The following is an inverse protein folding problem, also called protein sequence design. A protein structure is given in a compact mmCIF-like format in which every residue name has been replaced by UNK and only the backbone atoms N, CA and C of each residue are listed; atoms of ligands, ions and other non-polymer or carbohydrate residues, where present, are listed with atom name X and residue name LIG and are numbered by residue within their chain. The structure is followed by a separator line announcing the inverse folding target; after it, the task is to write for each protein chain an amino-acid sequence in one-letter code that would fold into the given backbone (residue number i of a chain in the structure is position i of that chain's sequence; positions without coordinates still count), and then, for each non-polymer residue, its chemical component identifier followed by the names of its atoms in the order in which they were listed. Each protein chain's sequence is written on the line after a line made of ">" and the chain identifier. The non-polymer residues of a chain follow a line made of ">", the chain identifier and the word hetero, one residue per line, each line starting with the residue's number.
data_IF_713889508626
#
_entry.id   IF_713889508626
#
_cell.length_a   1.000
_cell.length_b   1.000
_cell.length_c   1.000
_cell.angle_alpha   90.00
_cell.angle_beta   90.00
_cell.angle_gamma   90.00
#
_symmetry.space_group_name_H-M   'P 1'
#
loop_
_entity.id
_entity.type
_entity.pdbx_description
1 polymer ?
#
# COMPACT_ATOMS: atom_id res chain seq x y z
N UNK A 1 7.20 -13.27 6.21
CA UNK A 1 8.76 -14.34 6.14
C UNK A 1 8.71 -14.47 5.16
N UNK A 2 9.96 -14.76 4.45
CA UNK A 2 9.83 -15.61 2.92
C UNK A 2 9.40 -16.51 2.29
N UNK A 3 9.47 -17.51 3.69
CA UNK A 3 8.45 -18.72 3.59
C UNK A 3 6.92 -18.55 3.39
N UNK A 4 5.98 -17.34 4.31
CA UNK A 4 4.95 -16.96 4.41
C UNK A 4 4.41 -17.07 2.99
N UNK A 5 5.29 -15.97 2.50
CA UNK A 5 5.00 -15.88 1.13
C UNK A 5 5.42 -16.85 0.08
N UNK A 6 5.79 -17.42 0.00
CA UNK A 6 5.83 -18.75 -0.65
C UNK A 6 4.46 -19.35 -0.93
N UNK A 7 4.24 -19.93 0.41
CA UNK A 7 3.18 -20.61 0.95
C UNK A 7 1.58 -20.10 0.36
N UNK A 8 2.08 -18.63 0.99
CA UNK A 8 1.00 -17.95 -0.20
C UNK A 8 0.56 -17.79 -1.48
N UNK A 9 1.82 -17.53 -2.03
CA UNK A 9 1.54 -17.90 -3.37
C UNK A 9 1.40 -18.94 -4.05
N UNK A 10 1.47 -20.34 -3.24
CA UNK A 10 0.71 -21.74 -3.78
C UNK A 10 -0.47 -21.64 -3.58
N UNK A 11 -1.04 -21.52 -2.52
CA UNK A 11 -2.25 -21.47 -1.87
C UNK A 11 -3.00 -20.67 -3.11
N UNK A 12 -2.48 -19.55 -4.00
CA UNK A 12 -3.04 -18.48 -5.22
C UNK A 12 -3.24 -19.52 -6.28
N UNK A 13 -2.03 -20.44 -6.34
CA UNK A 13 -1.73 -21.26 -7.52
C UNK A 13 -2.61 -22.42 -7.65
N UNK A 14 -3.01 -22.81 -6.41
CA UNK A 14 -3.71 -23.89 -6.21
C UNK A 14 -5.31 -23.61 -6.47
N UNK A 15 -5.52 -22.36 -5.82
CA UNK A 15 -6.85 -21.62 -6.05
C UNK A 15 -7.27 -21.95 -7.61
N UNK A 16 -6.41 -20.92 -8.03
CA UNK A 16 -6.41 -21.00 -9.53
C UNK A 16 -6.42 -22.03 -10.77
N UNK A 17 -6.18 -22.66 -9.93
CA UNK A 17 -6.12 -23.71 -11.10
C UNK A 17 -7.56 -24.73 -11.08
N UNK A 18 -7.93 -24.36 -10.22
CA UNK A 18 -9.58 -25.67 -9.69
C UNK A 18 -10.82 -24.13 -10.10
N UNK A 19 -9.93 -23.01 -10.21
CA UNK A 19 -11.37 -22.34 -11.09
C UNK A 19 -10.75 -21.63 -12.07
N UNK A 20 -11.67 -21.96 -12.85
CA UNK A 20 -11.48 -21.36 -14.67
C UNK A 20 -12.28 -19.66 -14.85
N UNK A 21 -12.49 -19.12 -14.06
CA UNK A 21 -12.87 -17.65 -14.19
C UNK A 21 -11.96 -16.34 -14.62
N UNK A 22 -12.24 -15.79 -15.09
CA UNK A 22 -11.66 -14.51 -15.25
C UNK A 22 -11.26 -13.48 -13.73
N UNK A 23 -10.15 -13.89 -13.27
CA UNK A 23 -9.66 -13.45 -11.97
C UNK A 23 -8.89 -12.24 -12.03
N UNK A 24 -8.69 -11.23 -10.83
CA UNK A 24 -8.13 -10.12 -10.99
C UNK A 24 -6.79 -10.76 -9.62
N UNK A 25 -5.84 -10.75 -9.62
CA UNK A 25 -5.46 -11.38 -8.56
C UNK A 25 -4.05 -10.02 -8.47
N UNK A 26 -3.85 -9.24 -7.30
CA UNK A 26 -3.32 -8.65 -6.62
C UNK A 26 -2.02 -9.13 -5.87
N UNK A 27 -1.29 -8.31 -5.66
CA UNK A 27 0.38 -8.74 -5.25
C UNK A 27 0.95 -7.75 -4.94
N UNK A 28 0.82 -7.72 -3.36
CA UNK A 28 1.85 -6.59 -2.63
C UNK A 28 2.55 -6.82 -2.70
N UNK A 29 4.15 -5.42 -2.64
CA UNK A 29 5.71 -6.01 -2.17
C UNK A 29 6.12 -6.51 -3.02
N UNK A 30 5.96 -7.26 -4.15
CA UNK A 30 6.82 -8.40 -4.77
C UNK A 30 8.10 -8.11 -4.55
N UNK A 31 8.52 -7.56 -4.30
CA UNK A 31 10.52 -7.35 -3.67
C UNK A 31 10.29 -8.30 -2.79
N UNK A 32 9.32 -9.25 -1.88
CA UNK A 32 9.76 -10.25 -1.12
C UNK A 32 9.81 -11.26 -1.54
N UNK A 33 9.43 -11.59 -2.74
CA UNK A 33 9.97 -12.81 -3.50
C UNK A 33 10.86 -12.82 -3.93
N UNK A 34 11.88 -11.71 -4.43
CA UNK A 34 13.00 -11.85 -5.39
C UNK A 34 14.19 -12.38 -4.51
N UNK A 35 14.91 -12.94 -5.45
CA UNK A 35 15.79 -13.98 -4.30
C UNK A 35 15.60 -15.29 -3.85
N UNK A 36 14.44 -15.64 -3.56
CA UNK A 36 14.02 -17.14 -3.40
C UNK A 36 13.26 -17.57 -4.59
N UNK A 37 14.60 -18.35 -4.71
CA UNK A 37 13.83 -19.24 -5.97
C UNK A 37 12.46 -20.23 -6.16
N UNK A 38 12.37 -20.62 -5.15
CA UNK A 38 10.85 -21.47 -4.74
C UNK A 38 9.83 -20.16 -4.82
N UNK A 39 10.00 -19.04 -4.55
CA UNK A 39 8.62 -17.91 -4.41
C UNK A 39 8.59 -17.72 -6.06
N UNK A 40 9.79 -17.69 -6.63
CA UNK A 40 10.10 -16.75 -8.11
C UNK A 40 9.30 -17.67 -8.96
N UNK A 41 9.28 -19.16 -8.72
CA UNK A 41 9.05 -20.65 -8.96
C UNK A 41 7.39 -20.60 -9.05
N UNK A 42 6.67 -20.05 -7.97
CA UNK A 42 5.40 -20.02 -7.55
C UNK A 42 4.66 -18.51 -8.61
N UNK A 43 5.39 -17.93 -8.36
CA UNK A 43 5.17 -16.37 -9.28
C UNK A 43 4.90 -16.40 -10.29
N UNK A 44 5.81 -17.17 -10.99
CA UNK A 44 5.99 -17.24 -12.52
C UNK A 44 4.55 -18.53 -13.09
N UNK A 45 4.43 -19.06 -12.07
CA UNK A 45 3.30 -20.76 -12.50
C UNK A 45 1.80 -19.54 -12.06
N UNK A 46 1.80 -18.89 -11.07
CA UNK A 46 0.56 -17.84 -10.94
C UNK A 46 0.69 -16.99 -12.30
N UNK A 47 1.58 -16.18 -12.40
CA UNK A 47 1.60 -15.44 -14.14
C UNK A 47 0.96 -16.35 -15.07
N UNK A 48 1.79 -17.72 -15.19
CA UNK A 48 1.02 -18.53 -16.42
C UNK A 48 -0.74 -18.56 -16.76
N UNK A 49 -0.38 -18.93 -15.16
CA UNK A 49 -2.18 -19.27 -15.31
C UNK A 49 -3.34 -18.59 -14.87
N UNK A 50 -2.58 -16.84 -15.08
CA UNK A 50 -3.49 -15.84 -15.47
C UNK A 50 -4.00 -15.60 -16.47
N UNK A 51 -2.48 -15.34 -17.28
CA UNK A 51 -2.59 -15.51 -18.76
C UNK A 51 -3.48 -16.13 -19.10
N UNK A 52 -3.56 -17.84 -18.84
CA UNK A 52 -4.20 -19.23 -19.20
C UNK A 52 -6.06 -18.70 -19.34
N UNK A 53 -6.09 -17.73 -17.69
CA UNK A 53 -7.32 -17.56 -17.17
C UNK A 53 -7.94 -16.15 -18.10
N UNK A 54 -7.14 -15.73 -19.06
CA UNK A 54 -7.42 -14.41 -19.54
C UNK A 54 -7.65 -13.25 -18.07
N UNK A 55 -7.02 -13.60 -17.25
CA UNK A 55 -7.06 -12.92 -16.01
C UNK A 55 -6.27 -11.43 -16.21
N UNK A 56 -6.20 -11.03 -14.59
CA UNK A 56 -5.38 -9.71 -14.79
C UNK A 56 -4.56 -9.84 -13.36
N UNK A 57 -3.10 -9.22 -14.10
CA UNK A 57 -2.33 -9.56 -12.71
C UNK A 57 -1.81 -8.50 -12.22
N UNK A 58 -1.98 -7.77 -10.84
CA UNK A 58 -1.30 -5.71 -10.70
C UNK A 58 -0.51 -6.48 -9.41
N UNK A 59 0.57 -5.69 -9.85
CA UNK A 59 1.79 -6.53 -8.60
C UNK A 59 2.45 -4.95 -8.24
N UNK A 60 2.56 -4.90 -6.98
CA UNK A 60 2.95 -3.50 -6.61
C UNK A 60 4.55 -3.83 -6.17
N UNK A 61 5.57 -2.91 -6.25
CA UNK A 61 7.04 -2.94 -6.04
C UNK A 61 7.28 -1.69 -5.35
N UNK A 62 8.61 -1.65 -4.91
CA UNK A 62 9.17 -0.14 -4.01
C UNK A 62 9.89 0.38 -5.10
N UNK A 63 10.30 -0.35 -5.73
CA UNK A 63 11.57 0.62 -7.10
C UNK A 63 11.30 0.60 -8.15
N UNK A 64 11.40 1.18 -9.09
CA UNK A 64 10.97 1.18 -10.78
C UNK A 64 11.89 -0.61 -11.02
N UNK A 65 10.93 -0.28 -12.05
CA UNK A 65 11.26 -1.82 -12.73
C UNK A 65 12.21 -2.24 -13.52
N UNK A 66 13.27 -1.06 -13.58
CA UNK A 66 14.71 -1.28 -14.11
C UNK A 66 15.34 -1.68 -13.38
N UNK A 67 15.40 -1.31 -12.01
CA UNK A 67 15.77 -1.81 -10.99
C UNK A 67 15.87 -3.47 -10.11
N UNK A 68 14.63 -3.77 -10.85
CA UNK A 68 14.61 -5.12 -10.09
C UNK A 68 15.26 -6.20 -10.76
N UNK A 69 15.27 -7.26 -10.21
CA UNK A 69 15.95 -7.97 -10.61
C UNK A 69 15.84 -9.34 -10.10
N UNK A 70 14.97 -10.65 -10.68
CA UNK A 70 14.86 -11.61 -10.46
C UNK A 70 15.71 -12.71 -10.74
N UNK A 71 15.64 -13.87 -10.18
CA UNK A 71 16.70 -14.84 -10.46
C UNK A 71 16.34 -15.46 -11.51
N UNK A 72 15.39 -16.02 -11.80
CA UNK A 72 14.97 -16.72 -13.21
C UNK A 72 14.15 -15.47 -13.90
N UNK A 73 15.49 -15.93 -15.05
CA UNK A 73 15.16 -14.94 -16.17
C UNK A 73 14.09 -15.24 -17.08
N UNK A 74 12.96 -16.12 -17.00
CA UNK A 74 11.99 -15.84 -17.65
C UNK A 74 10.93 -15.00 -16.93
N UNK A 75 10.64 -14.68 -15.54
CA UNK A 75 9.89 -14.33 -14.63
C UNK A 75 10.27 -13.14 -14.81
N UNK A 76 11.84 -12.73 -14.75
CA UNK A 76 12.37 -11.08 -14.86
C UNK A 76 12.24 -10.27 -16.53
N UNK A 77 11.37 -11.36 -17.36
CA UNK A 77 11.14 -10.94 -18.94
C UNK A 77 10.13 -10.47 -18.86
N UNK A 78 8.87 -11.50 -17.86
CA UNK A 78 7.57 -11.29 -17.92
C UNK A 78 7.35 -9.80 -17.45
N UNK A 79 7.47 -9.91 -16.19
CA UNK A 79 7.48 -8.68 -15.47
C UNK A 79 7.65 -7.40 -16.06
N UNK A 80 9.02 -7.41 -16.77
CA UNK A 80 9.49 -5.74 -17.47
C UNK A 80 8.35 -5.76 -18.57
N UNK A 81 7.57 -6.80 -19.01
CA UNK A 81 7.02 -6.73 -20.08
C UNK A 81 5.64 -5.99 -19.26
N UNK A 82 5.22 -6.16 -18.71
CA UNK A 82 3.92 -5.29 -17.81
C UNK A 82 4.33 -4.03 -18.30
N UNK A 83 2.40 -3.60 -18.26
CA UNK A 83 2.65 -2.03 -18.26
C UNK A 83 2.98 -1.29 -17.04
N UNK A 84 3.47 -0.50 -16.92
CA UNK A 84 3.94 0.03 -15.12
C UNK A 84 3.63 1.19 -15.23
N UNK A 85 2.94 1.63 -14.13
CA UNK A 85 2.52 3.31 -13.39
C UNK A 85 3.16 3.31 -11.89
N UNK A 86 3.81 4.65 -12.49
CA UNK A 86 4.91 4.93 -11.42
C UNK A 86 3.40 5.99 -10.12
N UNK A 87 3.54 5.42 -9.10
CA UNK A 87 2.60 6.24 -8.09
C UNK A 87 3.59 6.92 -7.61
N UNK A 88 3.78 8.22 -7.70
CA UNK A 88 4.45 9.60 -7.18
C UNK A 88 3.60 9.95 -5.80
N UNK A 89 3.99 10.15 -4.55
CA UNK A 89 4.12 10.36 -3.61
C UNK A 89 3.29 11.82 -3.30
N UNK A 90 2.02 11.70 -2.50
CA UNK A 90 1.56 13.44 -2.28
C UNK A 90 2.22 14.22 -1.62
N UNK A 91 2.52 15.50 -2.33
CA UNK A 91 2.38 16.63 -1.48
C UNK A 91 1.92 17.11 -0.75
N UNK A 92 2.13 17.79 0.02
CA UNK A 92 1.45 18.52 1.15
C UNK A 92 -0.04 19.16 1.17
N UNK A 93 0.14 19.62 -0.34
CA UNK A 93 -1.50 19.64 -0.50
C UNK A 93 -2.38 18.35 -0.42
N UNK A 94 -2.19 17.43 -1.16
CA UNK A 94 -2.54 16.25 -1.63
C UNK A 94 -2.72 15.47 -0.49
N UNK A 95 -2.00 15.45 0.63
CA UNK A 95 -1.79 15.02 2.09
C UNK A 95 -3.15 15.56 3.21
N UNK A 96 -3.04 17.40 2.92
CA UNK A 96 -3.82 17.80 3.23
C UNK A 96 -4.97 17.18 3.16
N UNK A 97 -5.39 17.13 1.35
CA UNK A 97 -6.66 16.82 1.11
C UNK A 97 -7.56 15.40 1.37
N UNK A 98 -6.02 14.51 1.78
CA UNK A 98 -6.54 12.87 2.12
C UNK A 98 -6.81 13.28 3.64
N UNK A 99 -6.10 13.88 4.20
CA UNK A 99 -6.52 13.61 5.77
C UNK A 99 -7.94 14.42 6.57
N UNK A 100 -8.10 15.62 5.10
CA UNK A 100 -9.68 16.32 5.36
C UNK A 100 -10.67 15.31 5.24
N UNK A 101 -10.29 14.27 4.15
CA UNK A 101 -11.40 13.55 3.66
C UNK A 101 -11.81 12.44 4.69
N UNK A 102 -10.60 12.16 5.47
CA UNK A 102 -10.28 10.97 6.12
C UNK A 102 -11.34 11.42 7.19
N UNK A 103 -10.84 12.76 7.82
CA UNK A 103 -11.82 13.46 9.09
C UNK A 103 -13.09 13.64 8.63
N UNK A 104 -13.90 13.75 7.40
CA UNK A 104 -15.27 14.33 7.07
C UNK A 104 -15.94 12.35 7.41
N UNK A 105 -15.02 11.43 6.76
CA UNK A 105 -15.63 10.41 6.52
C UNK A 105 -15.92 9.83 7.80
N UNK A 106 -15.23 10.59 8.81
CA UNK A 106 -15.57 9.94 10.35
C UNK A 106 -16.73 11.17 11.27
N UNK A 107 -17.40 12.08 10.63
CA UNK A 107 -17.91 12.73 10.45
C UNK A 107 -17.14 13.94 11.91
N UNK A 108 -16.30 14.47 11.54
CA UNK A 108 -15.38 15.86 12.41
C UNK A 108 -14.46 16.80 11.08
N UNK A 109 -14.54 18.26 11.59
CA UNK A 109 -13.73 18.85 10.51
C UNK A 109 -12.52 19.32 11.48
N UNK A 110 -11.56 19.00 10.32
CA UNK A 110 -10.17 19.22 10.66
C UNK A 110 -9.83 20.69 10.12
N UNK A 111 -9.35 21.95 11.31
CA UNK A 111 -9.32 22.97 10.55
C UNK A 111 -8.18 23.05 9.95
N UNK A 112 -8.39 23.89 8.98
CA UNK A 112 -7.40 24.36 8.19
C UNK A 112 -5.93 24.74 8.82
N UNK A 113 -6.00 26.18 9.96
CA UNK A 113 -4.48 25.95 10.65
C UNK A 113 -4.21 24.73 11.38
N UNK A 114 -4.67 23.90 11.63
CA UNK A 114 -4.51 22.81 13.01
C UNK A 114 -3.81 21.91 12.05
N UNK A 115 -4.50 21.97 10.75
CA UNK A 115 -3.88 20.85 9.22
C UNK A 115 -2.28 21.63 9.18
N UNK A 116 -2.85 23.01 8.79
CA UNK A 116 -1.27 23.26 8.31
C UNK A 116 -0.24 23.21 9.28
N UNK A 117 -0.16 23.77 10.30
CA UNK A 117 0.46 23.23 11.37
C UNK A 117 1.02 21.82 11.66
N UNK A 118 0.29 21.01 12.12
CA UNK A 118 0.51 19.46 11.48
C UNK A 118 1.56 19.59 10.86
N UNK A 119 1.53 19.73 9.18
CA UNK A 119 2.37 19.56 8.04
C UNK A 119 3.29 19.85 8.13
N UNK A 120 3.45 21.47 8.81
CA UNK A 120 5.34 22.24 9.11
C UNK A 120 5.56 21.37 10.19
N UNK A 121 5.10 20.46 11.29
CA UNK A 121 6.01 20.34 12.16
C UNK A 121 5.99 18.48 12.39
N UNK A 122 4.66 18.07 11.94
CA UNK A 122 4.61 16.00 11.55
C UNK A 122 5.46 15.55 10.96
N UNK A 123 5.00 14.60 10.78
CA UNK A 123 5.62 13.49 10.16
C UNK A 123 5.21 13.31 8.75
N UNK A 124 6.52 13.09 7.77
CA UNK A 124 5.93 13.40 6.39
C UNK A 124 5.35 11.71 5.35
N UNK A 125 5.16 10.58 6.13
CA UNK A 125 5.12 9.56 6.20
C UNK A 125 3.18 9.84 5.84
N UNK A 126 2.98 9.51 4.79
CA UNK A 126 1.61 9.27 5.07
C UNK A 126 0.57 8.26 6.19
N UNK A 127 1.04 6.94 6.23
CA UNK A 127 1.02 6.37 7.12
C UNK A 127 0.98 6.53 8.47
N UNK A 128 1.72 7.66 8.69
CA UNK A 128 1.83 7.94 10.19
C UNK A 128 1.18 9.47 10.64
N UNK A 129 0.52 9.72 9.13
CA UNK A 129 -0.13 10.96 9.58
C UNK A 129 -1.56 10.12 9.68
N UNK A 130 -1.70 9.00 8.89
CA UNK A 130 -2.99 8.44 9.28
C UNK A 130 -3.41 7.81 10.76
N UNK A 131 -1.94 7.40 10.67
CA UNK A 131 -2.42 6.74 12.08
C UNK A 131 -2.28 7.76 13.36
N UNK A 132 -1.56 9.01 13.09
CA UNK A 132 -1.92 10.31 14.14
C UNK A 132 -3.49 11.03 14.14
N UNK A 133 -4.00 10.72 13.02
CA UNK A 133 -5.27 10.88 12.43
C UNK A 133 -6.17 10.52 13.31
N UNK A 134 -6.42 9.08 13.53
CA UNK A 134 -6.81 8.14 14.39
C UNK A 134 -6.53 8.63 16.20
N UNK A 135 -5.30 8.70 16.73
CA UNK A 135 -4.77 9.36 17.71
C UNK A 135 -6.07 10.57 18.06
N UNK A 136 -5.94 11.51 16.81
CA UNK A 136 -6.79 12.87 17.50
C UNK A 136 -8.11 12.62 17.67
N UNK A 137 -8.86 11.56 16.99
CA UNK A 137 -10.55 11.44 16.90
C UNK A 137 -10.47 10.61 17.86
N UNK A 138 -9.68 9.72 18.39
CA UNK A 138 -9.73 9.30 19.70
C UNK A 138 -10.06 10.40 20.92
N UNK A 139 -8.69 11.20 20.95
CA UNK A 139 -8.77 12.05 21.95
C UNK A 139 -10.04 13.33 21.72
N UNK A 140 -10.14 13.49 20.52
CA UNK A 140 -11.37 14.42 20.42
C UNK A 140 -12.96 14.05 20.98
N UNK A 141 -13.02 12.93 20.76
CA UNK A 141 -13.95 12.49 20.96
C UNK A 141 -14.36 11.83 22.58
N UNK A 142 -13.21 11.46 23.58
CA UNK A 142 -13.00 11.16 24.56
C UNK A 142 -13.27 12.59 25.20
N UNK A 143 -12.62 13.62 25.16
CA UNK A 143 -12.49 15.12 26.01
C UNK A 143 -13.40 16.00 25.39
N UNK A 144 -14.37 15.60 24.40
CA UNK A 144 -15.61 16.28 23.64
C UNK A 144 -14.92 17.96 23.36
N UNK A 145 -13.95 17.82 22.85
CA UNK A 145 -13.43 19.12 22.32
C UNK A 145 -13.16 19.03 21.01
N UNK A 146 -13.53 20.24 20.23
CA UNK A 146 -12.82 20.14 18.54
C UNK A 146 -11.01 20.39 18.76
N UNK A 147 -10.67 19.74 17.46
CA UNK A 147 -9.54 19.64 17.02
C UNK A 147 -8.56 21.13 16.99
N UNK A 148 -7.94 21.64 17.69
CA UNK A 148 -7.26 22.48 18.41
C UNK A 148 -5.68 22.28 17.95
N UNK A 149 -4.90 23.35 18.05
CA UNK A 149 -3.22 23.42 17.65
C UNK A 149 -2.55 23.09 19.42
N UNK A 150 -3.01 23.19 20.38
CA UNK A 150 -3.19 22.71 21.65
C UNK A 150 -3.22 21.14 21.87
N UNK A 151 -4.61 20.88 21.46
CA UNK A 151 -4.61 19.56 21.44
C UNK A 151 -4.06 18.41 21.05
N UNK A 152 -3.87 19.47 19.46
CA UNK A 152 -2.58 18.24 18.88
C UNK A 152 -1.28 18.32 19.33
N UNK A 153 -1.09 19.67 19.61
CA UNK A 153 0.68 19.37 20.34
C UNK A 153 0.38 18.34 21.82
N UNK A 154 -0.82 18.16 22.65
CA UNK A 154 -1.02 17.53 24.11
C UNK A 154 -0.84 16.02 23.07
N UNK A 155 -1.59 15.71 21.92
CA UNK A 155 -1.76 14.31 21.67
C UNK A 155 -0.40 13.15 20.96
N UNK A 156 0.21 15.16 19.89
CA UNK A 156 1.13 14.00 19.49
C UNK A 156 2.45 14.47 19.53
N UNK A 157 3.19 15.54 20.83
CA UNK A 157 4.41 15.82 21.53
C UNK A 157 5.09 17.15 20.63
N UNK A 158 3.97 17.61 19.48
CA UNK A 158 4.89 18.63 18.94
C UNK A 158 5.12 19.94 19.20
#
# INVERSE_FOLDING_TARGET
>A
TPEQTTSQLLTLVDHMGQNNDLHTVALDDIQHVMGNRAAEEALLTLYQQVVVARGRLLVSHRQPASNTRFLLADLDSRMRALAHYRVVPLDDAGKARVLRLRAEARGYHLPYGVLEYWLSRGPRAMDTLLYDLERLDQASLQHQRMLTIPLLKQVLGY
#
